data_IF_864671100170
#
_entry.id   IF_864671100170
#
_cell.length_a   1.000
_cell.length_b   1.000
_cell.length_c   1.000
_cell.angle_alpha   90.00
_cell.angle_beta   90.00
_cell.angle_gamma   90.00
#
_symmetry.space_group_name_H-M   'P 1'
#
loop_
_entity.id
_entity.type
_entity.pdbx_description
1 polymer ?
#
# COMPACT_ATOMS: atom_id res chain seq x y z
N UNK A 1 -46.34 44.78 -83.73
CA UNK A 1 -46.81 45.12 -82.49
C UNK A 1 -46.10 45.48 -81.49
N UNK A 2 -45.84 45.82 -80.52
CA UNK A 2 -44.43 46.12 -79.38
C UNK A 2 -45.71 45.46 -78.49
N UNK A 3 -45.06 45.05 -77.55
CA UNK A 3 -45.47 44.33 -76.32
C UNK A 3 -44.63 45.29 -75.40
N UNK A 4 -45.21 46.01 -74.42
CA UNK A 4 -44.83 46.36 -73.29
C UNK A 4 -43.92 45.49 -72.09
N UNK A 5 -43.33 45.96 -71.63
CA UNK A 5 -42.21 45.65 -70.37
C UNK A 5 -42.64 45.83 -69.26
N UNK A 6 -43.87 46.34 -68.77
CA UNK A 6 -44.64 46.58 -67.87
C UNK A 6 -45.85 45.99 -67.60
N UNK A 7 -45.95 45.08 -65.76
CA UNK A 7 -47.29 44.71 -65.56
C UNK A 7 -48.09 45.27 -64.94
N UNK A 8 -49.32 45.10 -65.02
CA UNK A 8 -50.52 45.17 -64.21
C UNK A 8 -50.12 45.58 -62.81
N UNK A 9 -50.30 46.83 -62.29
CA UNK A 9 -50.01 46.33 -60.97
C UNK A 9 -51.11 45.37 -59.52
N UNK A 10 -50.53 44.64 -58.58
CA UNK A 10 -51.37 44.02 -58.26
C UNK A 10 -50.99 42.23 -58.65
N UNK A 11 -50.32 41.94 -59.33
CA UNK A 11 -49.59 40.46 -59.91
C UNK A 11 -48.19 40.60 -60.26
N UNK A 12 -47.28 39.57 -59.41
CA UNK A 12 -45.78 38.96 -59.90
C UNK A 12 -45.65 38.78 -61.02
N UNK A 13 -45.15 39.64 -61.88
CA UNK A 13 -44.59 39.07 -63.15
C UNK A 13 -43.21 38.02 -62.71
N UNK A 14 -43.11 37.15 -63.10
CA UNK A 14 -41.67 36.30 -62.92
C UNK A 14 -41.47 35.94 -64.07
N UNK A 15 -40.28 37.23 -64.69
CA UNK A 15 -39.85 37.20 -65.86
C UNK A 15 -38.38 36.06 -65.54
N UNK A 16 -38.09 35.30 -66.74
CA UNK A 16 -37.03 34.41 -66.78
C UNK A 16 -35.42 34.92 -65.44
N UNK A 17 -35.21 35.88 -64.69
CA UNK A 17 -34.59 36.41 -64.62
C UNK A 17 -34.55 36.22 -63.00
N UNK A 18 -36.23 36.75 -62.64
CA UNK A 18 -36.62 36.58 -61.10
C UNK A 18 -36.86 34.88 -60.98
N UNK A 19 -37.15 34.27 -61.71
CA UNK A 19 -36.75 32.47 -61.75
C UNK A 19 -35.55 32.48 -61.64
N UNK A 20 -34.26 33.12 -62.26
CA UNK A 20 -33.23 32.06 -61.78
C UNK A 20 -32.93 32.76 -60.26
N UNK A 21 -33.17 34.16 -59.92
CA UNK A 21 -32.81 34.80 -58.92
C UNK A 21 -33.33 33.97 -57.51
N UNK A 22 -34.61 33.51 -58.03
CA UNK A 22 -35.14 32.41 -56.47
C UNK A 22 -34.26 30.98 -56.61
N UNK A 23 -34.34 30.25 -57.13
CA UNK A 23 -32.90 29.19 -57.81
C UNK A 23 -32.34 29.64 -56.78
N UNK A 24 -31.12 30.13 -57.21
CA UNK A 24 -29.87 31.11 -56.89
C UNK A 24 -30.10 31.24 -55.01
N UNK A 25 -30.97 31.82 -54.13
CA UNK A 25 -31.38 31.83 -53.27
C UNK A 25 -31.55 30.57 -52.58
N UNK A 26 -32.46 29.62 -53.12
CA UNK A 26 -32.21 28.35 -52.70
C UNK A 26 -31.53 27.55 -52.51
N UNK A 27 -30.50 27.68 -53.57
CA UNK A 27 -29.31 26.93 -53.13
C UNK A 27 -28.21 27.48 -52.30
N UNK A 28 -28.40 28.69 -51.94
CA UNK A 28 -27.91 29.53 -50.47
C UNK A 28 -28.46 28.85 -49.70
N UNK A 29 -29.51 28.83 -49.33
CA UNK A 29 -30.26 28.95 -48.09
C UNK A 29 -29.78 26.88 -47.77
N UNK A 30 -30.34 25.97 -49.11
CA UNK A 30 -29.79 24.43 -49.13
C UNK A 30 -28.37 24.78 -48.42
N UNK A 31 -27.67 25.19 -48.97
CA UNK A 31 -25.66 25.11 -48.69
C UNK A 31 -25.43 25.91 -47.20
N UNK A 32 -26.44 26.68 -46.68
CA UNK A 32 -26.42 27.15 -45.43
C UNK A 32 -26.95 26.08 -44.32
N UNK A 33 -27.74 25.33 -44.78
CA UNK A 33 -28.65 24.35 -44.11
C UNK A 33 -27.68 23.03 -43.89
N UNK A 34 -26.84 22.96 -45.03
CA UNK A 34 -26.18 21.78 -45.58
C UNK A 34 -24.99 22.03 -43.94
N UNK A 35 -24.00 23.26 -44.15
CA UNK A 35 -23.14 23.59 -43.10
C UNK A 35 -23.47 23.38 -42.00
N UNK A 36 -24.69 23.91 -41.58
CA UNK A 36 -25.41 23.73 -39.66
C UNK A 36 -25.16 22.57 -39.42
N UNK A 37 -26.35 21.89 -40.38
CA UNK A 37 -26.19 20.44 -39.59
C UNK A 37 -25.41 19.30 -39.85
N UNK A 38 -24.21 19.86 -40.67
CA UNK A 38 -23.10 18.81 -41.15
C UNK A 38 -21.74 19.36 -39.74
N UNK A 39 -22.09 20.43 -39.30
CA UNK A 39 -20.89 21.08 -38.28
C UNK A 39 -21.87 20.58 -36.73
N UNK A 40 -23.27 20.35 -36.39
CA UNK A 40 -23.38 19.97 -35.50
C UNK A 40 -23.75 18.08 -35.07
N UNK A 41 -23.49 17.49 -35.91
CA UNK A 41 -22.90 16.51 -36.51
C UNK A 41 -20.84 15.72 -35.74
N UNK A 42 -20.10 16.80 -36.16
CA UNK A 42 -19.35 16.69 -35.60
C UNK A 42 -18.79 16.62 -33.70
N UNK A 43 -19.45 17.90 -33.74
CA UNK A 43 -19.05 18.60 -32.31
C UNK A 43 -20.04 17.35 -31.75
N UNK A 44 -21.01 16.76 -31.65
CA UNK A 44 -21.62 15.30 -31.29
C UNK A 44 -20.68 14.09 -31.24
N UNK A 45 -20.15 13.71 -31.96
CA UNK A 45 -18.79 12.91 -32.12
C UNK A 45 -18.30 13.17 -30.72
N UNK A 46 -17.70 14.22 -31.12
CA UNK A 46 -15.87 14.37 -30.22
C UNK A 46 -16.47 14.45 -28.53
N UNK A 47 -18.03 15.10 -28.47
CA UNK A 47 -18.37 14.80 -27.19
C UNK A 47 -18.77 13.24 -26.69
N UNK A 48 -18.86 12.14 -27.60
CA UNK A 48 -19.44 10.75 -27.16
C UNK A 48 -17.76 9.96 -27.10
N UNK A 49 -17.12 10.49 -27.85
CA UNK A 49 -15.74 9.88 -27.53
C UNK A 49 -14.80 10.45 -26.60
N UNK A 50 -15.21 11.79 -25.88
CA UNK A 50 -14.44 11.77 -24.50
C UNK A 50 -15.73 11.40 -23.27
N UNK A 51 -16.69 10.82 -23.19
CA UNK A 51 -17.66 10.29 -22.51
C UNK A 51 -16.71 8.98 -22.37
N UNK A 52 -16.04 8.63 -23.29
CA UNK A 52 -16.07 6.80 -23.63
C UNK A 52 -14.62 7.02 -22.83
N UNK A 53 -13.70 7.86 -23.23
CA UNK A 53 -12.37 7.91 -22.04
C UNK A 53 -12.09 7.81 -20.92
N UNK A 54 -13.26 9.07 -20.21
CA UNK A 54 -13.51 8.98 -19.03
C UNK A 54 -13.85 8.12 -18.15
N UNK A 55 -14.81 7.15 -18.69
CA UNK A 55 -15.40 6.13 -18.26
C UNK A 55 -14.28 5.02 -18.21
N UNK A 56 -12.90 4.95 -19.42
CA UNK A 56 -11.62 4.09 -19.32
C UNK A 56 -10.83 4.48 -18.31
N UNK A 57 -10.71 5.44 -18.05
CA UNK A 57 -9.80 6.29 -17.15
C UNK A 57 -10.47 5.69 -15.53
N UNK A 58 -11.87 5.80 -15.27
CA UNK A 58 -12.52 5.52 -13.77
C UNK A 58 -11.76 4.12 -13.23
N UNK A 59 -11.99 3.57 -15.03
CA UNK A 59 -11.91 1.69 -14.68
C UNK A 59 -10.65 1.16 -14.10
N UNK A 60 -9.42 2.26 -14.67
CA UNK A 60 -8.33 1.83 -14.77
C UNK A 60 -7.39 2.55 -13.36
N UNK A 61 -8.50 3.32 -12.20
CA UNK A 61 -7.49 3.67 -11.32
C UNK A 61 -8.30 3.10 -10.28
N UNK A 62 -7.02 1.41 -10.53
CA UNK A 62 -6.50 0.74 -9.64
C UNK A 62 -5.00 1.67 -9.45
N UNK A 63 -4.88 2.53 -8.40
CA UNK A 63 -4.11 3.28 -8.65
C UNK A 63 -2.43 2.64 -8.46
N UNK A 64 -1.40 1.65 -8.73
CA UNK A 64 0.10 1.19 -8.87
C UNK A 64 0.34 2.48 -8.70
N UNK A 65 0.70 2.81 -7.43
CA UNK A 65 1.81 4.11 -7.06
C UNK A 65 3.18 3.04 -7.25
N UNK A 66 3.65 3.95 -8.80
CA UNK A 66 4.87 3.10 -8.89
C UNK A 66 5.71 4.80 -8.38
N UNK A 67 6.36 4.03 -6.84
CA UNK A 67 6.94 5.42 -6.21
C UNK A 67 8.69 4.82 -7.65
N UNK A 68 8.61 5.79 -7.99
CA UNK A 68 10.02 5.84 -8.57
C UNK A 68 11.37 6.30 -7.28
N UNK A 69 12.16 5.15 -6.44
CA UNK A 69 12.70 5.71 -5.44
C UNK A 69 14.12 5.76 -6.76
N UNK A 70 14.99 6.80 -6.47
CA UNK A 70 16.07 6.20 -7.18
C UNK A 70 17.19 4.89 -7.08
N UNK A 71 17.61 4.52 -8.01
CA UNK A 71 18.26 3.46 -7.92
C UNK A 71 19.48 3.14 -7.49
N UNK A 72 19.35 2.85 -5.78
CA UNK A 72 20.90 2.21 -5.82
C UNK A 72 21.39 1.35 -6.02
N UNK A 73 22.47 0.77 -6.77
CA UNK A 73 22.99 -0.47 -6.66
C UNK A 73 22.86 -1.21 -5.60
N UNK A 74 22.51 -2.45 -5.32
CA UNK A 74 22.91 -3.82 -4.43
C UNK A 74 21.83 -2.84 -2.97
N UNK A 75 20.52 -3.34 -2.80
CA UNK A 75 19.80 -3.20 -1.98
C UNK A 75 18.88 -4.18 -2.35
N UNK A 76 18.81 -5.45 -1.42
CA UNK A 76 17.77 -6.38 -1.14
C UNK A 76 16.88 -5.69 -0.41
N UNK A 77 16.01 -4.51 -1.09
CA UNK A 77 14.97 -4.21 -0.42
C UNK A 77 13.99 -4.95 -0.05
N UNK A 78 13.46 -5.92 1.03
CA UNK A 78 12.27 -6.43 1.13
C UNK A 78 11.12 -5.54 1.68
N UNK A 79 10.18 -6.00 1.05
CA UNK A 79 8.42 -5.14 1.34
C UNK A 79 7.94 -5.20 2.48
N UNK A 80 9.17 -5.82 3.79
CA UNK A 80 9.19 -5.63 5.32
C UNK A 80 10.93 -5.28 5.40
N UNK A 81 10.69 -4.17 6.04
CA UNK A 81 12.05 -3.47 6.79
C UNK A 81 13.52 -4.21 6.95
N UNK A 82 14.75 -3.84 6.96
CA UNK A 82 15.77 -4.30 6.74
C UNK A 82 16.11 -4.69 8.16
N UNK A 83 15.93 -6.06 8.71
CA UNK A 83 15.54 -7.04 9.75
C UNK A 83 16.69 -6.81 10.54
N UNK A 84 18.19 -5.48 10.39
CA UNK A 84 19.15 -5.37 11.06
C UNK A 84 18.70 -4.05 12.01
N UNK A 85 18.26 -3.16 10.86
CA UNK A 85 17.87 -1.61 11.57
C UNK A 85 16.33 -1.84 12.40
N UNK A 86 15.58 -2.92 12.21
CA UNK A 86 14.29 -3.00 12.94
C UNK A 86 14.31 -3.20 14.27
N UNK A 87 13.74 -2.71 15.01
CA UNK A 87 13.30 -3.38 16.29
C UNK A 87 12.56 -4.71 16.32
N UNK A 88 11.45 -3.71 15.50
CA UNK A 88 9.99 -4.67 15.93
C UNK A 88 9.89 -5.82 14.79
N UNK A 89 11.16 -6.62 14.35
CA UNK A 89 11.16 -7.31 13.34
C UNK A 89 11.98 -8.45 14.05
N UNK A 90 11.20 -9.84 13.70
CA UNK A 90 11.96 -10.74 14.64
C UNK A 90 13.29 -11.17 14.13
N UNK A 91 14.39 -11.24 15.30
CA UNK A 91 15.97 -11.88 13.97
C UNK A 91 16.00 -13.60 14.07
N UNK A 92 15.13 -13.70 12.92
CA UNK A 92 14.43 -15.19 12.35
C UNK A 92 15.86 -15.59 11.40
N UNK A 93 16.58 -15.87 11.42
CA UNK A 93 17.45 -16.98 9.99
C UNK A 93 16.62 -17.72 9.14
N UNK A 94 17.00 -16.37 7.64
CA UNK A 94 16.46 -16.94 6.65
C UNK A 94 17.09 -18.07 5.93
N UNK A 95 16.89 -19.17 5.87
CA UNK A 95 17.90 -19.82 5.07
C UNK A 95 17.55 -20.21 3.08
N UNK A 96 16.32 -19.19 2.84
CA UNK A 96 15.60 -18.95 1.52
C UNK A 96 16.75 -18.75 0.59
N UNK A 97 17.32 -19.43 0.15
CA UNK A 97 18.16 -19.00 -1.38
C UNK A 97 17.71 -18.20 -2.47
N UNK A 98 16.47 -18.29 -2.47
CA UNK A 98 15.67 -17.37 -3.79
C UNK A 98 14.68 -16.57 -3.00
N UNK A 99 14.41 -15.44 -2.82
CA UNK A 99 13.27 -14.81 -2.41
C UNK A 99 12.44 -14.39 -3.97
N UNK A 100 11.53 -14.81 -4.08
CA UNK A 100 10.36 -14.43 -5.08
C UNK A 100 9.64 -13.61 -4.14
N UNK A 101 10.04 -12.20 -4.65
CA UNK A 101 9.32 -10.98 -4.36
C UNK A 101 7.68 -11.43 -5.35
N UNK A 102 7.04 -11.76 -4.81
CA UNK A 102 5.85 -12.66 -5.20
C UNK A 102 4.75 -10.85 -4.39
N UNK A 103 4.54 -10.20 -4.81
CA UNK A 103 3.48 -8.75 -4.18
C UNK A 103 2.39 -9.88 -4.45
N UNK A 104 1.77 -10.67 -5.47
CA UNK A 104 0.65 -11.72 -5.30
C UNK A 104 1.17 -13.17 -4.99
N UNK A 105 0.35 -13.37 -4.23
CA UNK A 105 0.63 -15.15 -4.22
C UNK A 105 -0.60 -15.79 -5.84
N UNK A 106 0.06 -16.68 -6.58
CA UNK A 106 -0.75 -16.86 -7.60
C UNK A 106 -2.28 -17.68 -7.39
N UNK A 107 -2.64 -17.60 -7.59
CA UNK A 107 -4.27 -18.29 -7.52
C UNK A 107 -4.46 -19.83 -7.73
N UNK A 108 -4.68 -20.70 -6.51
CA UNK A 108 -4.24 -22.03 -6.40
C UNK A 108 -2.86 -22.00 -5.57
N UNK A 109 -2.60 -21.57 -5.03
CA UNK A 109 -1.33 -21.51 -3.55
C UNK A 109 -2.05 -21.68 -2.37
N UNK A 110 -1.70 -23.00 -1.66
CA UNK A 110 -1.62 -22.86 -0.52
C UNK A 110 -1.04 -21.98 0.55
N UNK A 111 -1.45 -21.69 1.80
CA UNK A 111 -0.65 -20.57 2.61
C UNK A 111 -0.13 -21.82 2.97
N UNK A 112 1.15 -21.38 3.00
CA UNK A 112 2.61 -22.13 3.62
C UNK A 112 3.08 -20.97 4.84
N UNK A 113 3.10 -21.70 5.98
CA UNK A 113 3.76 -21.02 7.05
C UNK A 113 2.84 -20.40 7.80
N UNK A 114 1.66 -20.58 8.18
CA UNK A 114 0.68 -19.90 9.02
C UNK A 114 0.56 -21.00 10.39
N UNK A 115 0.48 -20.91 11.77
CA UNK A 115 -0.11 -21.43 12.35
C UNK A 115 -1.44 -21.53 12.99
N UNK A 116 -1.60 -23.43 12.56
CA UNK A 116 -2.61 -23.44 13.01
C UNK A 116 -3.37 -23.91 14.57
N UNK A 117 -2.63 -23.44 15.13
CA UNK A 117 -3.02 -23.39 16.84
C UNK A 117 -3.59 -22.50 17.10
N UNK A 118 -4.92 -22.45 17.41
CA UNK A 118 -6.18 -21.70 18.07
C UNK A 118 -5.77 -20.19 19.09
N UNK A 119 -4.45 -20.44 19.77
CA UNK A 119 -3.91 -19.32 20.05
C UNK A 119 -2.28 -19.15 19.97
N UNK A 120 -2.16 -19.42 18.94
CA UNK A 120 -0.69 -18.82 18.20
C UNK A 120 -1.08 -17.40 17.98
N UNK A 121 -0.65 -16.30 17.70
CA UNK A 121 -0.45 -14.83 17.74
C UNK A 121 1.14 -14.66 17.23
N UNK A 122 0.03 -13.91 16.04
CA UNK A 122 1.84 -13.26 14.95
C UNK A 122 1.85 -11.74 14.87
N UNK A 123 2.12 -11.20 16.11
CA UNK A 123 3.01 -10.08 16.59
C UNK A 123 4.19 -9.45 16.49
N UNK A 124 4.42 -7.97 15.95
CA UNK A 124 5.95 -7.82 16.19
C UNK A 124 5.84 -7.27 17.43
N UNK A 125 7.59 -7.66 17.38
CA UNK A 125 8.15 -7.54 18.89
C UNK A 125 7.72 -6.10 19.66
N UNK A 126 8.05 -5.34 21.03
CA UNK A 126 7.98 -4.57 21.14
C UNK A 126 8.53 -4.69 22.27
N UNK A 127 9.28 -3.31 23.09
CA UNK A 127 9.94 -3.50 24.13
C UNK A 127 9.32 -3.14 25.48
N UNK A 128 9.53 -4.35 26.30
CA UNK A 128 8.87 -5.30 27.68
C UNK A 128 9.45 -4.43 28.61
N UNK A 129 10.86 -4.04 28.34
CA UNK A 129 11.20 -3.95 29.84
C UNK A 129 13.00 -3.59 29.55
N UNK A 130 13.16 -3.45 31.06
CA UNK A 130 15.42 -3.50 30.35
C UNK A 130 16.01 -4.70 31.49
N UNK A 131 16.87 -5.06 31.26
CA UNK A 131 18.20 -5.73 31.93
C UNK A 131 19.34 -5.06 32.24
N UNK A 132 19.46 -5.08 33.03
CA UNK A 132 21.00 -4.90 34.09
C UNK A 132 21.45 -6.32 34.22
N UNK A 133 23.20 -5.85 34.38
CA UNK A 133 23.63 -7.41 34.18
C UNK A 133 23.66 -7.57 36.02
N UNK A 134 24.33 -8.93 36.77
CA UNK A 134 23.92 -9.58 37.78
C UNK A 134 25.53 -8.94 38.03
N UNK A 135 26.85 -9.31 37.54
CA UNK A 135 28.00 -8.50 38.09
C UNK A 135 27.77 -7.71 37.27
N UNK A 136 27.81 -6.54 38.43
CA UNK A 136 28.48 -4.91 38.37
C UNK A 136 29.85 -4.52 37.62
N UNK A 137 30.44 -5.61 36.52
CA UNK A 137 31.52 -5.05 36.27
C UNK A 137 31.11 -4.13 34.46
N UNK A 138 30.04 -4.78 34.49
CA UNK A 138 29.74 -4.02 32.85
C UNK A 138 28.41 -3.03 33.61
N UNK A 139 28.21 -1.72 33.63
CA UNK A 139 27.48 -0.95 33.79
C UNK A 139 26.49 -0.92 32.71
N UNK A 140 25.97 -2.05 31.76
CA UNK A 140 25.08 -1.71 30.34
C UNK A 140 23.85 -1.93 30.86
N UNK A 141 22.91 -1.38 30.13
CA UNK A 141 21.68 -1.63 30.68
C UNK A 141 21.25 -1.86 28.85
N UNK A 142 20.66 -2.88 28.55
CA UNK A 142 19.71 -3.76 27.74
C UNK A 142 18.70 -3.78 27.14
N UNK A 143 18.16 -3.25 26.17
CA UNK A 143 16.26 -3.47 26.33
C UNK A 143 16.04 -4.96 26.27
N UNK A 144 14.92 -5.20 26.68
CA UNK A 144 14.31 -6.26 26.56
C UNK A 144 13.17 -6.34 25.57
N UNK A 145 12.95 -6.77 24.23
CA UNK A 145 12.25 -7.06 23.05
C UNK A 145 11.36 -8.44 23.22
N UNK A 146 10.34 -8.29 23.32
CA UNK A 146 9.45 -9.60 23.37
C UNK A 146 8.26 -9.55 22.70
N UNK A 147 7.45 -10.58 22.25
CA UNK A 147 6.03 -10.51 21.79
C UNK A 147 5.65 -12.06 22.50
N UNK A 148 3.91 -11.85 22.66
CA UNK A 148 3.31 -13.45 22.83
C UNK A 148 3.32 -14.34 21.15
N UNK A 149 3.51 -15.11 21.49
CA UNK A 149 3.49 -16.23 20.57
C UNK A 149 2.50 -17.35 20.71
N UNK A 150 2.10 -17.80 22.43
CA UNK A 150 1.01 -18.57 22.67
C UNK A 150 0.27 -18.20 23.40
N UNK A 151 -1.10 -17.63 23.44
CA UNK A 151 -1.61 -16.53 24.65
C UNK A 151 -2.15 -17.56 25.55
N UNK A 152 -2.84 -18.80 25.16
CA UNK A 152 -3.29 -19.79 25.89
C UNK A 152 -2.48 -20.38 26.88
N UNK A 153 -1.16 -20.85 26.63
CA UNK A 153 0.02 -21.20 27.21
C UNK A 153 1.29 -20.06 28.05
N UNK A 154 0.70 -18.96 27.83
CA UNK A 154 1.94 -17.88 28.24
C UNK A 154 3.09 -17.83 27.44
N UNK A 155 3.50 -18.44 26.48
CA UNK A 155 4.26 -18.37 25.84
C UNK A 155 4.76 -17.02 24.69
N UNK A 156 6.13 -16.79 25.30
CA UNK A 156 6.60 -15.69 24.19
C UNK A 156 7.83 -15.60 24.08
N UNK A 157 8.29 -15.43 22.93
CA UNK A 157 9.43 -14.66 22.26
C UNK A 157 10.12 -13.98 22.93
N UNK A 158 11.16 -13.69 23.17
CA UNK A 158 12.04 -12.81 23.60
C UNK A 158 13.72 -12.64 22.88
N UNK A 159 13.89 -11.08 22.78
CA UNK A 159 15.56 -11.64 22.59
C UNK A 159 16.12 -9.86 22.99
N UNK A 160 17.45 -9.31 23.11
CA UNK A 160 17.66 -8.98 23.43
C UNK A 160 18.95 -7.77 22.95
N UNK A 161 18.64 -6.47 22.60
CA UNK A 161 19.65 -5.86 21.55
C UNK A 161 21.13 -5.51 22.37
N UNK A 162 22.18 -5.20 21.39
CA UNK A 162 23.94 -5.05 22.28
C UNK A 162 23.55 -3.56 22.20
N UNK A 163 23.74 -2.91 23.30
CA UNK A 163 24.25 -1.63 23.62
C UNK A 163 25.60 -0.66 22.91
N UNK A 164 25.92 -1.28 21.56
CA UNK A 164 27.54 -1.18 21.04
C UNK A 164 26.98 -0.19 19.93
N UNK A 165 28.30 0.42 19.23
CA UNK A 165 27.74 1.13 18.32
C UNK A 165 26.98 0.72 17.03
N UNK A 166 27.10 -0.29 17.01
CA UNK A 166 26.24 -0.95 16.10
C UNK A 166 25.16 -1.95 17.37
N UNK A 167 23.79 -1.58 17.25
CA UNK A 167 22.71 -2.58 17.83
C UNK A 167 22.58 -3.81 17.12
N UNK A 168 23.48 -4.68 17.29
CA UNK A 168 22.93 -6.84 16.93
C UNK A 168 21.66 -7.00 17.93
N UNK A 169 21.38 -7.96 16.93
CA UNK A 169 19.84 -8.40 17.89
C UNK A 169 20.98 -9.48 18.40
N UNK A 170 20.95 -10.43 19.80
CA UNK A 170 20.99 -11.05 20.23
C UNK A 170 20.02 -12.29 21.01
N UNK A 171 20.49 -13.28 21.01
CA UNK A 171 19.67 -14.31 21.60
C UNK A 171 19.25 -14.51 22.63
N UNK A 172 18.54 -14.87 23.67
CA UNK A 172 18.17 -14.94 25.43
C UNK A 172 18.18 -16.60 25.70
N UNK A 173 17.94 -17.05 26.49
CA UNK A 173 17.85 -18.19 26.62
C UNK A 173 17.20 -18.38 28.37
N UNK A 174 16.36 -19.17 28.84
CA UNK A 174 16.17 -19.01 29.96
C UNK A 174 15.62 -21.05 30.39
N UNK A 175 16.22 -21.34 31.24
CA UNK A 175 16.05 -22.60 31.63
C UNK A 175 16.85 -23.40 30.61
N UNK A 176 17.79 -23.59 29.67
CA UNK A 176 18.56 -23.97 29.15
C UNK A 176 17.66 -23.81 27.62
N UNK A 177 17.02 -23.03 28.04
CA UNK A 177 16.11 -23.11 26.13
C UNK A 177 15.86 -21.64 25.75
N UNK A 178 16.30 -21.24 24.17
CA UNK A 178 16.36 -20.36 23.57
C UNK A 178 15.01 -19.98 23.10
N UNK A 179 14.72 -18.56 24.00
CA UNK A 179 13.39 -18.13 23.70
C UNK A 179 13.40 -16.60 22.39
N UNK A 180 14.43 -17.46 21.76
CA UNK A 180 13.65 -16.55 20.08
C UNK A 180 13.49 -17.87 19.25
N UNK A 181 13.45 -19.13 19.75
CA UNK A 181 12.77 -20.16 18.73
C UNK A 181 11.42 -20.31 18.43
N UNK A 182 10.60 -20.81 17.82
CA UNK A 182 9.17 -21.11 17.23
C UNK A 182 8.90 -21.69 18.52
N UNK A 183 8.93 -22.38 19.73
CA UNK A 183 8.16 -22.72 20.65
C UNK A 183 8.16 -21.12 21.59
N UNK A 184 9.21 -20.56 21.51
CA UNK A 184 9.49 -19.19 22.92
C UNK A 184 9.87 -20.19 24.00
N UNK A 185 9.75 -19.20 25.21
CA UNK A 185 10.21 -19.37 26.75
C UNK A 185 8.84 -18.92 27.49
N UNK A 186 8.86 -19.51 28.52
CA UNK A 186 7.73 -18.79 29.79
C UNK A 186 7.93 -17.15 29.94
N UNK A 187 6.82 -17.11 30.16
CA UNK A 187 6.60 -15.54 30.33
C UNK A 187 7.58 -14.82 31.81
N UNK A 188 7.98 -13.75 31.66
CA UNK A 188 8.94 -13.34 32.16
C UNK A 188 8.34 -12.44 33.45
N UNK A 189 8.80 -12.47 34.47
CA UNK A 189 8.50 -11.26 35.75
C UNK A 189 9.73 -10.34 36.20
N UNK A 190 9.24 -9.05 36.61
CA UNK A 190 9.95 -8.41 37.40
C UNK A 190 11.03 -9.46 38.19
N UNK A 191 12.11 -9.17 38.18
CA UNK A 191 13.07 -9.74 39.03
C UNK A 191 13.63 -11.23 38.55
N UNK A 192 13.40 -11.64 38.10
CA UNK A 192 13.42 -13.04 36.53
C UNK A 192 14.91 -12.84 36.46
N UNK A 193 15.93 -13.79 35.90
CA UNK A 193 17.06 -13.79 35.22
C UNK A 193 17.07 -14.50 34.03
N UNK A 194 17.68 -13.70 32.60
CA UNK A 194 17.45 -14.10 31.26
C UNK A 194 19.20 -14.45 31.00
N UNK A 195 19.70 -15.64 30.47
CA UNK A 195 21.24 -15.16 30.27
C UNK A 195 21.16 -15.32 28.66
N UNK A 196 21.90 -14.19 28.54
CA UNK A 196 22.21 -13.40 27.08
C UNK A 196 23.25 -14.71 26.62
N UNK A 197 23.35 -15.42 25.69
CA UNK A 197 24.45 -15.92 24.69
C UNK A 197 25.34 -14.98 23.84
N UNK A 198 25.16 -13.94 23.65
CA UNK A 198 26.15 -13.21 23.06
C UNK A 198 27.51 -12.34 24.18
N UNK A 199 26.67 -12.31 25.37
CA UNK A 199 27.68 -11.68 26.42
C UNK A 199 28.22 -12.80 27.32
N UNK A 200 27.43 -14.59 27.36
CA UNK A 200 28.39 -15.37 27.90
C UNK A 200 27.58 -14.70 29.60
N UNK A 201 26.77 -14.07 29.73
CA UNK A 201 26.24 -13.38 31.12
C UNK A 201 24.73 -13.46 31.52
N UNK A 202 24.37 -13.99 32.96
CA UNK A 202 23.08 -13.78 33.19
C UNK A 202 22.74 -12.31 33.64
N UNK A 203 21.50 -11.90 33.54
CA UNK A 203 20.84 -10.27 33.48
C UNK A 203 19.62 -10.55 34.13
N UNK A 204 19.63 -9.68 34.90
CA UNK A 204 18.32 -9.06 35.94
C UNK A 204 17.31 -8.27 35.10
N UNK A 205 15.84 -9.08 35.22
CA UNK A 205 15.03 -8.33 34.75
C UNK A 205 14.13 -6.96 35.11
N UNK A 206 13.85 -5.85 34.69
CA UNK A 206 12.96 -5.09 35.02
C UNK A 206 12.20 -4.72 33.76
N UNK A 207 10.98 -5.45 34.09
CA UNK A 207 9.57 -5.56 33.42
C UNK A 207 8.57 -4.32 33.18
N UNK A 208 8.56 -3.42 31.84
CA UNK A 208 7.62 -2.36 32.20
C UNK A 208 6.29 -2.80 32.34
N UNK A 209 5.83 -1.74 32.91
CA UNK A 209 3.85 -1.89 33.80
C UNK A 209 2.90 -2.07 32.16
N UNK A 210 1.93 -3.05 32.43
CA UNK A 210 1.20 -3.28 31.17
C UNK A 210 0.05 -2.22 30.65
N UNK A 211 0.56 -1.84 29.44
CA UNK A 211 -0.40 -0.74 29.01
C UNK A 211 -2.01 -1.36 29.26
N UNK A 212 -2.73 -0.85 30.06
CA UNK A 212 -4.13 -1.63 30.03
C UNK A 212 -5.70 -0.96 28.92
N UNK A 213 -6.09 -2.11 28.44
CA UNK A 213 -7.05 -1.28 27.33
C UNK A 213 -8.00 -0.68 27.84
N UNK A 214 -7.79 0.26 27.13
CA UNK A 214 -8.76 1.74 27.64
C UNK A 214 -10.25 1.43 26.34
N UNK A 215 -11.30 1.84 27.49
CA UNK A 215 -12.49 1.97 26.63
C UNK A 215 -12.39 3.43 25.67
N UNK A 216 -12.62 3.29 24.35
CA UNK A 216 -12.42 3.89 23.56
C UNK A 216 -14.22 4.82 23.54
N UNK A 217 -14.82 5.75 24.08
CA UNK A 217 -15.90 6.21 24.20
C UNK A 217 -16.31 6.82 22.34
N UNK A 218 -16.32 6.39 21.48
CA UNK A 218 -16.55 7.08 20.27
C UNK A 218 -16.82 6.10 18.93
N UNK A 219 -16.66 4.57 19.44
CA UNK A 219 -17.27 4.06 18.67
C UNK A 219 -18.72 3.13 18.66
#
# INVERSE_FOLDING_TARGET
MKFQKKCPPGVICVENLTFGLMIVILVIICYLGYVTVFREKDERMDERMDERNRRRERDSRHETVIVQQPSYPYTNLPNNGDVLLDPYVPPLRDERYLRPELLMVPPGRVPINISTNIGAVDTSYRQVGIMTPLNGNNSKILPLMGRPLFVNRDKWQYYTMSDQNNSIKLPVSRNGRSCTNEYGCDKIYNGDTLYVEGYKEAFKITIYDNDTIRYLPFL
#
